data_IF_861408852939
#
_entry.id   IF_861408852939
#
_cell.length_a   1.000
_cell.length_b   1.000
_cell.length_c   1.000
_cell.angle_alpha   90.00
_cell.angle_beta   90.00
_cell.angle_gamma   90.00
#
_symmetry.space_group_name_H-M   'P 1'
#
loop_
_entity.id
_entity.type
_entity.pdbx_description
1 polymer ?
#
# COMPACT_ATOMS: atom_id res chain seq x y z
N UNK A 1 12.56 -12.41 -9.93
CA UNK A 1 12.30 -11.81 -9.13
C UNK A 1 10.98 -10.86 -9.38
N UNK A 2 10.04 -10.77 -8.19
CA UNK A 2 8.78 -10.66 -7.94
C UNK A 2 9.02 -8.95 -7.45
N UNK A 3 8.59 -7.71 -8.84
CA UNK A 3 8.83 -6.37 -8.48
C UNK A 3 7.29 -6.38 -7.86
N UNK A 4 7.52 -6.37 -6.10
CA UNK A 4 6.85 -6.36 -5.19
C UNK A 4 6.22 -4.44 -5.30
N UNK A 5 4.76 -4.81 -5.67
CA UNK A 5 4.30 -3.21 -5.52
C UNK A 5 4.22 -2.75 -4.52
N UNK A 6 4.88 -1.61 -4.20
CA UNK A 6 4.90 -0.58 -2.92
C UNK A 6 3.26 -0.48 -2.66
N UNK A 7 3.39 -0.51 -1.53
CA UNK A 7 2.41 0.62 -0.88
C UNK A 7 2.32 1.97 -0.95
N UNK A 8 1.50 2.70 -1.12
CA UNK A 8 1.35 4.66 -1.11
C UNK A 8 1.03 4.93 0.07
N UNK A 9 0.17 4.03 0.85
CA UNK A 9 -0.01 4.17 2.41
C UNK A 9 0.51 3.18 3.29
N UNK A 10 1.25 3.66 4.35
CA UNK A 10 1.32 2.84 5.37
C UNK A 10 0.48 1.33 5.52
N UNK A 11 0.70 0.51 5.97
CA UNK A 11 -0.26 -0.74 6.09
C UNK A 11 -0.70 -0.15 7.60
N UNK A 12 -1.86 -0.57 8.29
CA UNK A 12 -2.13 -0.55 9.56
C UNK A 12 -1.19 -1.57 10.01
N UNK A 13 -1.22 -1.00 11.63
CA UNK A 13 -0.32 -1.72 12.21
C UNK A 13 -0.43 -3.33 12.35
N UNK A 14 -1.24 -3.89 12.66
CA UNK A 14 -1.13 -4.94 12.27
C UNK A 14 -1.45 -5.80 11.05
N UNK A 15 -1.94 -5.54 9.95
CA UNK A 15 -1.03 -5.89 8.56
C UNK A 15 0.41 -5.78 8.43
N UNK A 16 0.80 -4.35 9.06
CA UNK A 16 2.37 -4.43 9.17
C UNK A 16 3.08 -5.64 9.56
N UNK A 17 2.40 -5.87 10.88
CA UNK A 17 3.27 -6.97 11.16
C UNK A 17 2.72 -8.12 11.36
N UNK A 18 1.51 -8.62 10.27
CA UNK A 18 1.35 -9.82 9.33
C UNK A 18 2.20 -10.13 8.29
N UNK A 19 2.40 -8.49 7.76
CA UNK A 19 3.78 -8.74 6.44
C UNK A 19 4.97 -8.44 7.11
N UNK A 20 5.56 -8.09 7.98
CA UNK A 20 6.79 -8.38 8.61
C UNK A 20 7.06 -9.80 9.04
N UNK A 21 5.88 -10.39 9.87
CA UNK A 21 6.23 -12.01 10.37
C UNK A 21 6.08 -13.05 9.50
N UNK A 22 5.46 -12.90 7.92
CA UNK A 22 5.24 -13.37 6.78
C UNK A 22 7.12 -13.13 6.20
N UNK A 23 7.42 -12.19 5.79
CA UNK A 23 8.84 -11.58 5.36
C UNK A 23 10.02 -12.49 6.14
N UNK A 24 9.68 -12.71 7.34
CA UNK A 24 10.59 -13.08 8.25
C UNK A 24 10.99 -15.07 8.17
N UNK A 25 9.50 -15.48 7.47
CA UNK A 25 9.00 -16.87 7.29
C UNK A 25 10.00 -16.87 5.72
N UNK A 26 10.51 -16.03 5.11
CA UNK A 26 10.86 -16.40 3.64
C UNK A 26 9.38 -16.14 2.44
N UNK A 27 7.96 -15.84 3.41
CA UNK A 27 6.60 -15.83 2.26
C UNK A 27 6.99 -14.16 1.76
N UNK A 28 5.94 -14.21 0.62
CA UNK A 28 5.90 -12.88 0.49
C UNK A 28 5.09 -11.99 0.88
N UNK A 29 4.96 -10.64 1.20
CA UNK A 29 4.50 -10.23 1.71
C UNK A 29 2.87 -10.03 1.74
N UNK A 30 2.82 -10.07 0.83
CA UNK A 30 1.34 -9.80 -0.17
C UNK A 30 0.66 -11.03 -0.62
N UNK A 31 1.38 -12.25 -0.78
CA UNK A 31 1.54 -13.56 -1.38
C UNK A 31 0.38 -14.67 -1.41
N UNK A 32 -0.51 -14.97 -2.23
CA UNK A 32 -1.84 -15.61 -2.08
C UNK A 32 -1.12 -16.63 -1.22
N UNK A 33 -0.11 -16.84 -2.19
CA UNK A 33 0.08 -18.62 -1.54
C UNK A 33 0.75 -18.50 -0.16
N UNK A 34 0.12 -19.04 0.55
CA UNK A 34 0.02 -19.95 1.71
C UNK A 34 0.73 -21.06 1.90
N UNK A 35 2.06 -21.25 2.24
CA UNK A 35 2.31 -22.79 2.02
C UNK A 35 1.79 -24.06 1.99
N UNK A 36 0.49 -24.11 2.79
CA UNK A 36 -0.83 -24.98 3.15
C UNK A 36 -1.26 -24.72 2.24
N UNK A 37 -1.65 -23.84 1.08
CA UNK A 37 -2.31 -23.71 0.29
C UNK A 37 -3.29 -25.14 -0.34
N UNK A 38 -2.27 -25.92 -0.22
CA UNK A 38 -2.72 -27.37 -1.20
C UNK A 38 -3.32 -27.87 -0.05
N UNK A 39 -3.10 -27.93 1.16
CA UNK A 39 -4.16 -28.56 2.66
C UNK A 39 -5.17 -28.19 2.47
N UNK A 40 -5.87 -27.28 1.92
CA UNK A 40 -7.10 -26.38 1.92
C UNK A 40 -7.61 -27.28 0.20
N UNK A 41 -7.10 -27.50 -0.61
CA UNK A 41 -7.56 -27.86 -1.47
C UNK A 41 -8.02 -29.75 -1.03
N UNK A 42 -6.87 -29.97 -0.45
CA UNK A 42 -6.95 -31.73 0.03
C UNK A 42 -8.30 -31.75 1.44
N UNK A 43 -8.33 -30.66 1.97
CA UNK A 43 -9.26 -30.70 2.93
C UNK A 43 -10.48 -30.90 2.44
N UNK A 44 -10.72 -29.90 1.24
CA UNK A 44 -12.20 -29.88 0.34
C UNK A 44 -12.17 -30.82 -0.29
N UNK A 45 -11.18 -31.39 -1.10
CA UNK A 45 -11.65 -32.20 -2.11
C UNK A 45 -11.83 -33.80 -0.97
N UNK A 46 -10.84 -33.97 0.11
CA UNK A 46 -11.16 -35.14 1.04
C UNK A 46 -12.63 -35.21 2.03
N UNK A 47 -13.43 -34.12 2.08
CA UNK A 47 -14.63 -33.36 2.68
C UNK A 47 -15.85 -34.00 1.52
N UNK A 48 -15.55 -33.34 0.31
CA UNK A 48 -16.52 -33.85 -0.89
C UNK A 48 -16.34 -34.93 -0.98
N UNK A 49 -15.47 -35.67 -1.24
CA UNK A 49 -15.18 -37.38 -1.75
C UNK A 49 -16.03 -38.08 -0.48
N UNK A 50 -15.76 -37.86 1.33
CA UNK A 50 -16.24 -38.43 2.36
C UNK A 50 -17.93 -38.24 2.67
N UNK A 51 -18.23 -37.18 1.87
CA UNK A 51 -19.60 -37.13 1.93
C UNK A 51 -20.39 -37.85 0.95
N UNK A 52 -19.46 -37.96 -0.16
CA UNK A 52 -20.18 -39.45 -1.31
C UNK A 52 -20.00 -40.31 -0.92
N UNK A 53 -18.93 -40.81 -0.24
CA UNK A 53 -19.04 -42.04 0.04
C UNK A 53 -20.01 -42.64 1.42
N UNK A 54 -20.11 -41.43 1.91
CA UNK A 54 -21.28 -41.23 3.17
C UNK A 54 -22.64 -41.91 2.72
N UNK A 55 -22.61 -40.88 1.77
CA UNK A 55 -24.10 -41.50 1.22
C UNK A 55 -24.30 -42.15 0.66
N UNK A 56 -23.19 -43.28 -0.39
CA UNK A 56 -23.60 -44.48 -1.08
C UNK A 56 -23.25 -45.91 0.39
N UNK A 57 -22.99 -45.26 1.56
CA UNK A 57 -22.35 -46.40 2.90
C UNK A 57 -24.01 -46.54 2.77
N UNK A 58 -24.16 -45.15 3.48
CA UNK A 58 -26.09 -45.47 3.95
C UNK A 58 -27.06 -46.02 3.27
N UNK A 59 -26.90 -45.31 1.79
CA UNK A 59 -28.08 -46.87 0.87
C UNK A 59 -27.68 -47.69 1.22
N UNK A 60 -26.46 -48.49 0.89
CA UNK A 60 -26.21 -50.40 1.15
C UNK A 60 -25.87 -50.13 2.83
N UNK A 61 -26.91 -49.36 3.56
CA UNK A 61 -26.50 -50.23 4.78
C UNK A 61 -24.95 -50.51 5.77
N UNK A 62 -24.02 -50.04 5.22
CA UNK A 62 -22.22 -50.25 5.53
C UNK A 62 -22.21 -49.37 6.26
N UNK A 63 -22.36 -49.84 7.79
CA UNK A 63 -21.72 -49.14 8.87
C UNK A 63 -20.31 -48.96 8.99
N UNK A 64 -19.34 -49.92 8.82
CA UNK A 64 -17.91 -49.36 8.55
C UNK A 64 -17.47 -48.26 7.84
N UNK A 65 -18.39 -47.82 6.66
CA UNK A 65 -18.10 -47.34 5.58
C UNK A 65 -18.49 -46.02 6.00
N UNK A 66 -19.57 -45.60 6.64
CA UNK A 66 -20.00 -44.66 7.11
C UNK A 66 -19.41 -43.93 8.45
N UNK A 67 -18.94 -45.10 9.16
CA UNK A 67 -18.29 -44.44 10.47
C UNK A 67 -16.54 -43.36 9.48
N UNK A 68 -16.00 -44.70 8.70
CA UNK A 68 -14.76 -44.21 8.11
C UNK A 68 -15.02 -42.63 7.06
N UNK A 69 -16.16 -42.47 7.00
CA UNK A 69 -16.44 -41.37 6.02
C UNK A 69 -16.83 -40.37 7.11
N UNK A 70 -17.49 -40.40 8.46
CA UNK A 70 -17.58 -39.35 9.49
C UNK A 70 -16.39 -38.96 9.75
N UNK A 71 -14.75 -39.77 10.31
CA UNK A 71 -14.13 -40.06 11.15
C UNK A 71 -12.77 -38.63 9.73
N UNK A 72 -13.11 -38.97 8.39
CA UNK A 72 -12.52 -38.40 7.34
C UNK A 72 -13.24 -36.93 7.64
N UNK A 73 -14.15 -36.50 7.48
CA UNK A 73 -15.05 -35.25 7.61
C UNK A 73 -14.45 -34.77 9.25
N UNK A 74 -14.66 -35.03 10.09
CA UNK A 74 -13.90 -34.78 11.59
C UNK A 74 -12.54 -34.83 11.34
N UNK A 75 -11.43 -35.55 10.52
CA UNK A 75 -10.10 -34.71 10.56
C UNK A 75 -10.26 -33.63 9.38
N UNK A 76 -10.90 -33.68 8.86
CA UNK A 76 -10.59 -32.76 7.71
C UNK A 76 -11.08 -31.31 8.46
N UNK A 77 -12.17 -30.87 9.37
CA UNK A 77 -12.81 -30.05 9.99
C UNK A 77 -11.62 -29.53 11.01
N UNK A 78 -10.73 -30.37 11.68
CA UNK A 78 -9.82 -30.10 12.28
C UNK A 78 -8.90 -29.47 11.31
N UNK A 79 -7.88 -29.52 10.40
CA UNK A 79 -7.13 -29.34 9.31
C UNK A 79 -7.76 -27.54 9.13
N UNK A 80 -9.10 -27.84 8.50
CA UNK A 80 -9.32 -26.50 8.44
C UNK A 80 -9.88 -25.17 9.58
N UNK A 81 -9.88 -26.26 10.38
CA UNK A 81 -9.58 -24.93 12.01
C UNK A 81 -8.57 -24.52 12.35
N UNK A 82 -7.00 -25.49 11.62
CA UNK A 82 -5.90 -24.90 12.25
C UNK A 82 -5.67 -24.24 11.08
N UNK A 83 -6.35 -24.04 9.48
CA UNK A 83 -5.62 -23.35 8.79
C UNK A 83 -6.63 -22.16 8.88
N UNK A 84 -7.36 -21.92 9.71
CA UNK A 84 -8.27 -20.57 9.72
C UNK A 84 -7.56 -19.39 11.03
N UNK A 85 -7.08 -20.80 12.08
CA UNK A 85 -6.07 -19.78 13.26
C UNK A 85 -4.95 -19.58 12.89
N UNK A 86 -4.31 -19.70 11.55
CA UNK A 86 -2.71 -19.31 11.67
C UNK A 86 -2.49 -17.64 11.35
N UNK A 87 -2.06 -17.25 12.43
CA UNK A 87 -1.74 -15.76 12.22
C UNK A 87 -0.61 -15.21 11.17
N UNK A 88 -0.37 -16.14 10.64
CA UNK A 88 0.27 -15.33 8.94
C UNK A 88 -0.93 -15.66 7.68
N UNK A 89 -1.65 -15.96 8.25
CA UNK A 89 -2.78 -15.83 7.03
C UNK A 89 -3.26 -14.23 6.89
N UNK A 90 -3.33 -13.77 5.89
CA UNK A 90 -3.70 -12.43 5.00
C UNK A 90 -5.31 -12.72 4.91
N UNK A 91 -6.33 -12.21 5.72
CA UNK A 91 -7.97 -12.41 5.30
C UNK A 91 -8.06 -11.25 3.75
N UNK A 92 -8.87 -12.22 2.91
CA UNK A 92 -9.45 -11.69 1.76
C UNK A 92 -9.56 -10.19 1.81
N UNK A 93 -9.94 -9.52 3.20
CA UNK A 93 -10.46 -8.28 3.44
C UNK A 93 -8.84 -7.81 3.55
N UNK A 94 -7.97 -8.17 4.05
CA UNK A 94 -6.56 -7.74 4.78
C UNK A 94 -6.06 -6.86 2.97
N UNK A 95 -6.30 -8.35 2.21
CA UNK A 95 -5.65 -8.29 1.21
C UNK A 95 -6.50 -7.09 -0.19
N UNK A 96 -7.20 -6.74 0.12
CA UNK A 96 -8.42 -5.62 -0.86
C UNK A 96 -7.44 -4.61 -0.06
N UNK A 97 -7.46 -4.62 1.10
CA UNK A 97 -6.83 -3.19 1.94
C UNK A 97 -6.06 -3.31 1.22
N UNK A 98 -5.05 -3.95 1.35
CA UNK A 98 -3.49 -3.70 1.16
C UNK A 98 -3.05 -3.51 -0.58
N UNK A 99 -4.04 -3.87 -1.23
CA UNK A 99 -4.13 -3.52 -2.82
C UNK A 99 -5.12 -2.53 -2.85
N UNK A 100 -6.15 -2.04 -2.28
CA UNK A 100 -6.10 -0.41 -2.31
C UNK A 100 -5.19 0.63 -1.76
N UNK A 101 -4.47 0.09 -0.62
CA UNK A 101 -3.40 0.77 -0.19
C UNK A 101 -2.56 1.32 -1.14
N UNK A 102 -2.11 0.34 -2.58
CA UNK A 102 -0.98 0.67 -3.64
C UNK A 102 -1.48 1.80 -4.32
N UNK A 103 -2.53 1.94 -4.69
CA UNK A 103 -3.71 2.82 -5.55
C UNK A 103 -3.60 3.36 -4.86
N UNK A 104 -3.40 4.92 -5.43
CA UNK A 104 -3.75 5.97 -4.86
C UNK A 104 -4.95 7.17 -5.77
N UNK A 105 -6.10 7.21 -5.42
CA UNK A 105 -7.26 7.73 -5.36
C UNK A 105 -7.43 8.85 -5.06
N UNK A 106 -7.93 10.12 -6.02
CA UNK A 106 -8.17 11.21 -5.78
C UNK A 106 -9.68 11.27 -5.34
N UNK A 107 -9.67 12.35 -4.18
CA UNK A 107 -11.00 12.77 -3.15
C UNK A 107 -11.93 13.47 -3.55
N UNK A 108 -11.39 14.11 -4.76
CA UNK A 108 -12.34 15.09 -5.09
C UNK A 108 -12.81 14.39 -6.47
N UNK A 109 -14.07 14.85 -7.13
CA UNK A 109 -14.42 14.39 -8.46
C UNK A 109 -14.33 15.70 -9.15
N UNK A 110 -12.86 15.21 -10.20
CA UNK A 110 -13.15 16.38 -10.86
C UNK A 110 -13.72 16.25 -12.03
N UNK A 111 -14.95 17.12 -12.23
CA UNK A 111 -15.64 16.75 -13.49
C UNK A 111 -15.48 18.01 -14.17
N UNK A 112 -15.58 18.18 -15.29
CA UNK A 112 -15.79 18.77 -16.60
C UNK A 112 -16.50 20.40 -15.78
N UNK A 113 -15.66 21.57 -15.91
CA UNK A 113 -14.98 21.93 -16.86
C UNK A 113 -13.39 21.48 -16.11
N UNK A 114 -13.34 21.49 -14.69
CA UNK A 114 -12.05 21.08 -13.56
C UNK A 114 -11.04 19.93 -14.27
N UNK A 115 -11.64 19.20 -15.00
CA UNK A 115 -10.65 18.00 -15.78
C UNK A 115 -9.46 18.81 -16.55
N UNK A 116 -9.59 20.17 -17.72
CA UNK A 116 -9.04 20.59 -18.25
C UNK A 116 -7.92 22.26 -17.44
N UNK A 117 -8.16 21.98 -16.66
CA UNK A 117 -7.65 22.89 -15.61
C UNK A 117 -5.61 22.92 -15.46
N UNK A 118 -4.68 23.52 -15.37
CA UNK A 118 -3.85 23.12 -15.15
C UNK A 118 -3.23 23.35 -13.97
N UNK A 119 -4.23 22.69 -13.05
CA UNK A 119 -4.38 22.42 -11.52
C UNK A 119 -4.40 20.94 -11.68
N UNK A 120 -5.46 20.50 -12.24
CA UNK A 120 -5.43 19.06 -13.02
C UNK A 120 -3.85 18.34 -13.42
N UNK A 121 -3.55 18.87 -13.97
CA UNK A 121 -2.24 18.95 -14.56
C UNK A 121 -0.79 18.34 -13.60
N UNK A 122 -0.89 19.32 -12.54
CA UNK A 122 -0.04 19.24 -11.58
C UNK A 122 -0.22 18.08 -10.79
N UNK A 123 -1.31 18.17 -10.17
CA UNK A 123 -2.12 16.52 -9.98
C UNK A 123 -1.25 15.61 -11.10
N UNK A 124 -1.60 15.05 -11.66
CA UNK A 124 -1.47 14.45 -13.01
C UNK A 124 0.60 13.98 -12.68
N UNK A 125 1.03 15.16 -12.71
CA UNK A 125 2.49 15.46 -12.83
C UNK A 125 3.19 14.77 -11.67
N UNK A 126 2.33 15.00 -10.29
CA UNK A 126 3.02 14.67 -9.00
C UNK A 126 2.76 12.83 -8.71
N UNK A 127 1.41 12.57 -9.32
CA UNK A 127 1.16 11.19 -9.39
C UNK A 127 2.18 10.54 -10.04
N UNK A 128 3.00 10.72 -11.31
CA UNK A 128 3.61 9.90 -12.31
C UNK A 128 5.10 10.08 -11.17
N UNK A 129 5.12 11.33 -10.42
CA UNK A 129 6.49 11.61 -9.67
C UNK A 129 6.45 10.57 -8.54
N UNK A 130 5.28 10.50 -7.76
CA UNK A 130 4.66 9.65 -6.63
C UNK A 130 5.18 7.67 -7.05
N UNK A 131 4.40 7.41 -8.22
CA UNK A 131 4.41 6.46 -9.17
C UNK A 131 5.99 5.95 -9.17
N UNK A 132 6.82 6.96 -10.09
CA UNK A 132 8.62 6.42 -10.16
C UNK A 132 8.97 5.70 -8.74
N UNK A 133 8.81 6.93 -7.93
CA UNK A 133 9.81 7.03 -6.46
C UNK A 133 9.01 5.47 -6.07
N UNK A 134 8.03 5.11 -6.00
CA UNK A 134 7.09 4.12 -5.61
C UNK A 134 8.08 2.58 -6.22
N UNK A 135 8.01 2.49 -7.54
CA UNK A 135 9.09 1.76 -8.14
C UNK A 135 10.06 1.60 -8.06
N UNK A 136 11.08 2.53 -7.75
CA UNK A 136 12.46 2.37 -7.44
C UNK A 136 12.59 1.07 -6.36
N UNK A 137 13.72 0.54 -6.31
CA UNK A 137 14.18 0.29 -5.39
C UNK A 137 15.03 0.16 -3.95
N UNK A 138 15.20 1.23 -4.11
CA UNK A 138 15.07 2.49 -2.70
C UNK A 138 13.98 2.20 -1.80
N UNK A 139 12.64 2.40 -2.63
CA UNK A 139 11.97 2.07 -1.78
C UNK A 139 11.66 0.97 -0.91
N UNK A 140 12.12 0.08 -1.63
CA UNK A 140 12.12 -1.75 -1.17
C UNK A 140 12.95 -2.03 -0.13
N UNK A 141 13.95 -1.05 0.43
CA UNK A 141 14.46 -1.34 1.14
C UNK A 141 14.02 -0.66 2.50
N UNK A 142 14.08 -1.91 3.53
CA UNK A 142 13.40 -1.60 5.28
C UNK A 142 14.19 -0.38 5.40
N UNK A 143 15.30 0.18 5.53
CA UNK A 143 15.82 0.95 6.28
C UNK A 143 15.36 2.53 5.41
N UNK A 144 15.01 2.73 4.26
CA UNK A 144 14.41 3.95 3.68
C UNK A 144 12.83 4.01 4.04
N UNK A 145 12.20 3.03 4.60
CA UNK A 145 11.23 3.13 5.97
C UNK A 145 11.06 4.11 6.71
N UNK A 146 12.26 4.69 7.07
CA UNK A 146 12.98 6.02 8.06
C UNK A 146 12.31 7.50 7.32
N UNK A 147 12.64 8.01 6.70
CA UNK A 147 12.40 8.16 5.48
C UNK A 147 11.15 8.36 4.67
N UNK A 148 10.22 8.38 5.76
CA UNK A 148 8.68 8.05 5.85
C UNK A 148 7.43 8.83 5.37
N UNK A 149 8.17 9.36 3.81
CA UNK A 149 7.21 10.61 3.24
C UNK A 149 6.45 9.62 2.89
N UNK A 150 5.02 10.12 3.59
CA UNK A 150 3.64 9.30 3.59
C UNK A 150 3.01 9.73 1.76
N UNK A 151 3.48 9.41 0.48
CA UNK A 151 3.30 9.86 -0.53
C UNK A 151 2.10 9.85 -0.56
N UNK A 152 0.93 9.25 0.14
CA UNK A 152 -0.48 9.33 -0.62
C UNK A 152 -1.00 10.29 0.57
N UNK A 153 -0.24 10.80 1.63
CA UNK A 153 -0.21 12.21 2.37
C UNK A 153 -0.43 12.95 1.85
N UNK A 154 0.94 13.01 1.09
CA UNK A 154 1.21 13.95 0.22
C UNK A 154 0.76 14.19 -1.13
N UNK A 155 0.08 13.29 -2.12
CA UNK A 155 -0.65 13.58 -2.92
C UNK A 155 -2.44 13.74 -2.31
N UNK A 156 -2.52 13.55 -1.13
CA UNK A 156 -3.98 13.59 -0.87
C UNK A 156 -3.97 15.39 -0.80
N UNK A 157 -2.77 15.66 0.00
CA UNK A 157 -2.73 17.71 0.36
C UNK A 157 -2.71 18.16 -1.22
N UNK A 158 -1.61 17.40 -2.03
CA UNK A 158 -1.61 18.28 -3.46
C UNK A 158 -3.32 18.29 -4.14
N UNK A 159 -3.96 17.33 -4.26
CA UNK A 159 -5.22 17.35 -5.10
C UNK A 159 -6.17 18.28 -3.78
N UNK A 160 -5.94 18.23 -2.78
CA UNK A 160 -7.13 19.29 -1.96
C UNK A 160 -6.37 20.60 -2.09
N UNK A 161 -5.52 20.94 -2.31
CA UNK A 161 -4.82 22.13 -2.85
C UNK A 161 -5.27 22.71 -4.49
N UNK A 162 -4.75 21.76 -5.52
CA UNK A 162 -5.11 21.64 -6.63
C UNK A 162 -6.60 22.34 -6.89
N UNK A 163 -7.62 21.40 -6.33
CA UNK A 163 -9.28 21.16 -6.17
C UNK A 163 -9.44 22.47 -5.96
N UNK A 164 -8.77 22.92 -4.49
CA UNK A 164 -9.09 24.37 -4.18
C UNK A 164 -9.05 25.46 -5.03
N UNK A 165 -7.65 25.65 -5.47
CA UNK A 165 -7.42 26.34 -6.78
C UNK A 165 -8.39 26.48 -7.94
N UNK A 166 -8.57 25.43 -8.27
CA UNK A 166 -9.22 25.22 -9.39
C UNK A 166 -10.85 25.78 -9.45
N UNK A 167 -11.15 25.65 -8.20
CA UNK A 167 -12.78 25.60 -7.84
C UNK A 167 -12.60 27.02 -7.85
N UNK A 168 -11.71 28.13 -7.46
CA UNK A 168 -11.65 29.19 -6.80
C UNK A 168 -11.90 30.10 -8.20
N UNK A 169 -11.77 29.73 -9.23
CA UNK A 169 -11.39 30.15 -10.34
C UNK A 169 -10.39 31.77 -10.42
N UNK A 170 -10.30 32.16 -9.32
CA UNK A 170 -9.61 33.21 -9.63
C UNK A 170 -8.63 32.76 -8.18
N UNK A 171 -7.80 31.77 -8.89
CA UNK A 171 -6.14 31.33 -7.73
C UNK A 171 -5.31 32.36 -7.80
N UNK A 172 -4.56 32.61 -6.56
CA UNK A 172 -3.74 33.80 -6.20
C UNK A 172 -2.74 33.09 -7.09
N UNK A 173 -1.67 33.92 -7.98
CA UNK A 173 -0.52 33.31 -8.92
C UNK A 173 0.57 33.05 -8.03
N UNK A 174 0.47 33.38 -6.46
CA UNK A 174 1.39 32.84 -5.51
C UNK A 174 1.15 31.75 -5.19
N UNK A 175 -0.11 30.96 -5.07
CA UNK A 175 -0.44 29.89 -4.42
C UNK A 175 -0.74 28.88 -5.57
N UNK A 176 -0.52 29.05 -6.98
CA UNK A 176 -0.60 27.88 -7.60
C UNK A 176 0.96 28.11 -8.05
N UNK A 177 2.19 28.95 -8.14
CA UNK A 177 3.50 29.04 -7.79
C UNK A 177 4.03 28.28 -6.69
N UNK A 178 3.11 28.04 -5.54
CA UNK A 178 3.76 27.29 -4.77
C UNK A 178 3.48 25.64 -4.60
N UNK A 179 1.94 25.68 -5.46
CA UNK A 179 1.89 24.16 -5.72
C UNK A 179 3.30 23.22 -6.70
N UNK A 180 2.94 24.77 -7.84
CA UNK A 180 3.92 23.47 -8.73
C UNK A 180 5.80 23.55 -8.48
N UNK A 181 5.73 24.49 -7.22
CA UNK A 181 7.16 24.37 -6.50
C UNK A 181 7.03 22.62 -6.12
N UNK A 182 5.98 22.65 -5.01
CA UNK A 182 6.13 20.97 -4.51
C UNK A 182 6.06 20.44 -5.10
N UNK A 183 5.44 20.21 -6.60
CA UNK A 183 5.42 19.01 -7.43
C UNK A 183 6.90 19.31 -8.03
N UNK A 184 7.07 20.28 -8.41
CA UNK A 184 8.53 20.06 -8.77
C UNK A 184 9.74 19.47 -8.05
N UNK A 185 9.63 19.93 -6.91
CA UNK A 185 10.43 19.07 -5.92
C UNK A 185 10.05 17.73 -5.97
N UNK A 186 8.94 17.34 -5.75
CA UNK A 186 8.77 15.68 -6.07
C UNK A 186 9.14 15.12 -7.27
N UNK A 187 9.30 15.46 -8.05
CA UNK A 187 9.90 15.23 -9.26
C UNK A 187 11.30 15.31 -9.55
N UNK A 188 11.92 16.27 -8.90
CA UNK A 188 13.36 16.50 -9.06
C UNK A 188 14.02 15.11 -7.67
N UNK A 189 13.34 14.68 -6.72
CA UNK A 189 13.31 13.39 -5.66
C UNK A 189 12.94 12.44 -6.78
N UNK A 190 12.28 12.18 -7.38
CA UNK A 190 12.18 10.98 -8.23
C UNK A 190 12.98 11.07 -9.42
N UNK A 191 13.39 11.97 -9.64
CA UNK A 191 14.59 11.40 -10.58
C UNK A 191 16.02 11.36 -10.44
N UNK A 192 16.28 12.05 -8.91
CA UNK A 192 17.47 11.67 -8.29
C UNK A 192 17.30 9.82 -7.54
N UNK A 193 16.18 9.19 -7.31
CA UNK A 193 15.66 8.21 -6.61
C UNK A 193 15.75 7.23 -7.63
N UNK A 194 15.52 7.53 -9.45
CA UNK A 194 15.75 6.97 -10.49
C UNK A 194 17.82 6.53 -10.28
N UNK A 195 17.97 8.13 -10.82
CA UNK A 195 20.05 8.18 -10.96
C UNK A 195 20.50 7.18 -9.91
N UNK A 196 20.51 7.13 -8.63
CA UNK A 196 21.08 6.83 -7.52
C UNK A 196 20.88 5.70 -7.70
N UNK A 197 20.44 3.96 -8.47
CA UNK A 197 20.84 3.25 -8.94
C UNK A 197 21.94 2.88 -9.76
N UNK A 198 22.47 4.06 -10.45
CA UNK A 198 23.99 3.99 -11.19
C UNK A 198 25.05 4.80 -10.59
N UNK A 199 24.95 4.99 -9.23
CA UNK A 199 26.10 5.54 -8.39
C UNK A 199 25.85 4.53 -6.88
N UNK A 200 26.37 3.05 -7.15
CA UNK A 200 25.70 2.20 -5.61
C UNK A 200 27.71 3.13 -4.95
N UNK A 201 26.89 3.77 -3.55
CA UNK A 201 28.21 4.38 -3.07
C UNK A 201 28.10 3.39 -1.71
N UNK A 202 29.51 3.30 -0.91
CA UNK A 202 29.31 2.37 0.02
C UNK A 202 28.53 3.01 1.61
N UNK A 203 28.30 2.39 2.41
CA UNK A 203 27.80 2.62 4.13
C UNK A 203 27.76 3.90 4.40
N UNK A 204 26.64 4.52 4.05
CA UNK A 204 26.06 6.16 4.50
C UNK A 204 25.23 6.04 5.71
N UNK A 205 25.44 6.60 6.77
CA UNK A 205 25.08 6.99 8.15
C UNK A 205 24.21 8.08 7.82
N UNK A 206 24.08 9.23 6.63
CA UNK A 206 24.12 10.54 6.89
C UNK A 206 22.30 10.58 6.57
N UNK A 207 21.79 10.26 5.77
CA UNK A 207 20.71 10.70 4.97
C UNK A 207 19.42 11.14 5.83
N UNK A 208 19.75 10.97 7.26
CA UNK A 208 18.75 11.33 8.29
C UNK A 208 18.74 12.94 8.27
N UNK A 209 19.78 13.80 7.61
CA UNK A 209 19.77 15.25 7.47
C UNK A 209 19.31 15.72 6.57
N UNK A 210 18.76 15.37 5.42
CA UNK A 210 18.29 16.00 4.53
C UNK A 210 16.92 16.41 4.50
N UNK A 211 16.13 15.20 4.80
CA UNK A 211 14.51 15.32 5.44
C UNK A 211 14.03 16.26 6.75
N UNK A 212 15.33 16.41 7.41
CA UNK A 212 15.00 17.44 8.39
C UNK A 212 14.94 18.87 8.13
N UNK A 213 16.08 18.67 6.86
CA UNK A 213 16.91 20.51 6.58
C UNK A 213 15.40 20.77 5.42
N UNK A 214 14.70 20.23 4.51
CA UNK A 214 13.54 20.71 3.92
C UNK A 214 12.30 20.64 4.80
N UNK A 215 12.24 20.10 5.91
CA UNK A 215 10.93 20.85 6.56
C UNK A 215 11.39 21.65 7.60
N UNK A 216 12.66 21.86 7.81
CA UNK A 216 12.93 22.86 8.33
C UNK A 216 12.63 24.45 7.68
N UNK A 217 13.06 24.21 6.28
CA UNK A 217 13.08 25.87 5.69
C UNK A 217 11.65 25.64 5.04
N UNK A 218 10.86 24.65 4.74
CA UNK A 218 9.67 24.94 4.67
C UNK A 218 8.58 25.39 5.74
N UNK A 219 9.03 25.04 6.98
CA UNK A 219 8.74 25.70 8.00
C UNK A 219 9.02 27.20 8.37
N UNK A 220 10.33 26.97 8.31
CA UNK A 220 10.62 28.55 8.30
C UNK A 220 10.12 29.58 6.98
N UNK A 221 9.81 29.21 6.47
CA UNK A 221 9.01 30.17 4.97
C UNK A 221 7.91 30.25 5.45
N UNK A 222 6.90 29.15 5.98
CA UNK A 222 5.65 28.92 6.64
C UNK A 222 5.51 30.55 8.01
N UNK A 223 6.73 30.34 8.59
CA UNK A 223 6.72 31.03 9.75
C UNK A 223 7.06 32.56 9.01
N UNK A 224 7.45 32.53 8.40
CA UNK A 224 8.09 34.01 7.55
C UNK A 224 6.53 34.78 6.98
N UNK A 225 5.86 34.14 6.50
CA UNK A 225 4.68 34.48 5.69
C UNK A 225 3.52 34.71 7.29
N UNK A 226 3.09 33.88 7.67
CA UNK A 226 2.30 34.30 8.81
C UNK A 226 2.70 35.51 9.76
N UNK A 227 4.51 35.81 9.88
CA UNK A 227 4.62 36.93 9.97
C UNK A 227 4.57 38.06 9.71
N UNK A 228 4.89 38.16 8.56
CA UNK A 228 4.52 39.26 7.49
C UNK A 228 2.93 39.75 7.28
N UNK A 229 1.94 39.07 7.68
CA UNK A 229 0.47 38.75 7.53
C UNK A 229 0.12 40.12 8.90
N UNK A 230 0.05 39.16 10.22
CA UNK A 230 0.73 39.58 11.06
C UNK A 230 1.01 41.36 11.71
N UNK A 231 2.19 41.64 10.86
CA UNK A 231 2.69 42.85 10.64
C UNK A 231 1.93 44.20 9.78
N UNK A 232 0.47 43.80 8.97
CA UNK A 232 0.28 44.19 8.12
C UNK A 232 -1.25 44.57 8.50
N UNK A 233 -1.70 43.89 9.95
CA UNK A 233 -2.56 44.29 10.34
C UNK A 233 -2.61 45.19 11.64
#
# INVERSE_FOLDING_TARGET
MVSGTVALRPPDPVTAARQAARVARGLAADGPRYPRENWRTLATTTTGLSCVVGVIALINHSWPLAVVALASIAVAAVVWRFIAADPLRLTSAQRRRIRADRTWRSRHDWKPPLTATPERQLLDDAQQAVRRIAASEWWAEPLCHRMVLDLAAELDEIDDHAYALASAGEASHSARAALAARVAALTEIAAEVGEHRLQAAPDCPDTVVLTNAVLDEFASQQLAAITKDIQQQ
#
